data_IF_106437945758
#
_entry.id   IF_106437945758
#
_cell.length_a   1.000
_cell.length_b   1.000
_cell.length_c   1.000
_cell.angle_alpha   90.00
_cell.angle_beta   90.00
_cell.angle_gamma   90.00
#
_symmetry.space_group_name_H-M   'P 1'
#
loop_
_entity.id
_entity.type
_entity.pdbx_description
1 polymer ?
#
# COMPACT_ATOMS: atom_id res chain seq x y z
N UNK A 1 1.28 17.04 -26.32
CA UNK A 1 2.54 17.25 -24.66
C UNK A 1 1.85 15.79 -24.26
N UNK A 2 3.19 15.10 -23.99
CA UNK A 2 3.25 14.25 -23.49
C UNK A 2 2.76 14.31 -21.46
N UNK A 3 2.66 13.17 -20.98
CA UNK A 3 2.23 13.28 -19.81
C UNK A 3 2.92 14.09 -18.54
N UNK A 4 5.07 13.35 -19.00
CA UNK A 4 6.02 14.02 -18.41
C UNK A 4 5.87 15.54 -18.60
N UNK A 5 5.92 15.49 -19.82
CA UNK A 5 6.34 17.37 -19.98
C UNK A 5 5.53 18.23 -19.27
N UNK A 6 3.77 17.21 -18.79
CA UNK A 6 3.61 19.10 -18.27
C UNK A 6 4.32 18.91 -16.92
N UNK A 7 4.22 17.56 -15.71
CA UNK A 7 5.00 17.39 -14.82
C UNK A 7 6.21 17.98 -15.03
N UNK A 8 6.89 17.76 -15.95
CA UNK A 8 8.42 18.91 -15.75
C UNK A 8 8.38 20.34 -16.07
N UNK A 9 7.29 21.27 -16.46
CA UNK A 9 7.16 22.25 -16.69
C UNK A 9 6.56 22.41 -15.50
N UNK A 10 5.76 22.26 -14.35
CA UNK A 10 5.31 22.21 -12.95
C UNK A 10 6.51 22.07 -12.38
N UNK A 11 7.40 21.60 -12.08
CA UNK A 11 8.70 21.32 -11.47
C UNK A 11 9.88 22.25 -11.86
N UNK A 12 9.44 22.84 -12.49
CA UNK A 12 10.16 24.02 -13.24
C UNK A 12 10.04 25.61 -12.44
N UNK A 13 8.71 25.53 -12.60
CA UNK A 13 7.89 26.59 -11.90
C UNK A 13 7.75 26.52 -10.28
N UNK A 14 8.69 26.87 -9.55
CA UNK A 14 8.39 27.41 -8.14
C UNK A 14 8.16 26.36 -7.43
N UNK A 15 7.73 25.09 -7.40
CA UNK A 15 6.55 23.92 -7.03
C UNK A 15 7.93 23.16 -6.36
N UNK A 16 7.54 22.74 -5.07
CA UNK A 16 8.52 21.96 -4.46
C UNK A 16 8.00 20.70 -4.93
N UNK A 17 9.30 19.83 -5.26
CA UNK A 17 9.04 18.39 -5.70
C UNK A 17 9.44 17.65 -4.24
N UNK A 18 8.58 16.45 -4.37
CA UNK A 18 8.75 15.72 -3.85
C UNK A 18 8.46 13.86 -4.31
N UNK A 19 9.59 13.14 -3.88
CA UNK A 19 9.43 11.87 -4.36
C UNK A 19 9.49 10.56 -3.26
N UNK A 20 9.20 9.07 -3.20
CA UNK A 20 9.66 8.23 -2.78
C UNK A 20 11.20 8.25 -2.32
N UNK A 21 12.07 8.03 -2.69
CA UNK A 21 13.43 8.13 -2.42
C UNK A 21 14.56 9.18 -3.55
N UNK A 22 15.30 9.44 -3.27
CA UNK A 22 16.23 9.82 -4.03
C UNK A 22 16.99 9.04 -5.16
N UNK A 23 16.87 7.73 -4.69
CA UNK A 23 17.23 6.77 -6.08
C UNK A 23 16.66 7.13 -7.17
N UNK A 24 17.26 6.99 -8.30
CA UNK A 24 16.57 6.79 -9.37
C UNK A 24 15.70 5.23 -9.89
N UNK A 25 15.52 4.72 -10.75
CA UNK A 25 15.53 3.08 -11.24
C UNK A 25 15.84 2.15 -11.45
N UNK A 26 15.71 0.90 -10.67
CA UNK A 26 17.08 0.19 -10.59
C UNK A 26 17.10 -0.29 -12.39
N UNK A 27 17.95 -0.55 -12.48
CA UNK A 27 18.78 -0.94 -13.93
C UNK A 27 18.30 -2.62 -14.17
N UNK A 28 18.46 -3.13 -13.59
CA UNK A 28 17.78 -4.72 -13.30
C UNK A 28 17.40 -4.97 -11.84
N UNK A 29 16.05 -5.31 -11.86
CA UNK A 29 15.24 -5.51 -11.01
C UNK A 29 15.50 -6.91 -10.55
N UNK A 30 15.24 -7.77 -11.15
CA UNK A 30 15.61 -9.65 -11.13
C UNK A 30 17.28 -9.79 -10.39
N UNK A 31 18.36 -8.85 -10.98
CA UNK A 31 19.38 -9.20 -10.22
C UNK A 31 19.72 -8.73 -8.95
N UNK A 32 19.02 -7.20 -8.99
CA UNK A 32 18.95 -6.54 -7.49
C UNK A 32 18.74 -7.62 -6.26
N UNK A 33 17.15 -8.27 -6.94
CA UNK A 33 16.73 -9.12 -6.20
C UNK A 33 17.10 -10.11 -5.55
N UNK A 34 18.09 -10.99 -6.47
CA UNK A 34 18.64 -12.04 -6.56
C UNK A 34 19.89 -11.67 -5.26
N UNK A 35 20.32 -10.37 -5.35
CA UNK A 35 21.60 -10.12 -4.77
C UNK A 35 21.31 -9.47 -3.37
N UNK A 36 20.05 -9.02 -3.37
CA UNK A 36 19.37 -9.25 -1.82
C UNK A 36 18.74 -9.73 -1.07
N UNK A 37 18.33 -11.66 -1.52
CA UNK A 37 18.26 -12.38 -1.15
C UNK A 37 19.52 -12.83 -0.53
N UNK A 38 20.89 -13.03 -1.12
CA UNK A 38 22.13 -13.78 -1.06
C UNK A 38 22.42 -12.76 -0.25
N UNK A 39 22.31 -11.49 0.23
CA UNK A 39 23.03 -10.61 1.15
C UNK A 39 22.06 -9.74 2.25
N UNK A 40 20.97 -10.42 2.92
CA UNK A 40 19.95 -9.82 3.30
C UNK A 40 20.77 -8.85 4.54
N UNK A 41 19.78 -7.99 5.02
CA UNK A 41 20.08 -6.98 5.97
C UNK A 41 20.19 -7.74 7.65
N UNK A 42 20.56 -7.69 8.53
CA UNK A 42 21.03 -8.40 9.69
C UNK A 42 20.00 -10.37 9.48
N UNK A 43 20.54 -10.79 8.29
CA UNK A 43 19.72 -11.57 8.28
C UNK A 43 21.11 -12.97 7.19
N UNK A 44 21.06 -14.61 7.70
CA UNK A 44 21.70 -14.82 7.01
C UNK A 44 20.88 -14.62 5.51
N UNK A 45 21.13 -15.68 4.65
CA UNK A 45 21.53 -15.65 2.89
C UNK A 45 19.87 -17.10 3.44
N UNK A 46 19.17 -16.00 2.46
CA UNK A 46 17.76 -16.95 2.15
C UNK A 46 17.62 -18.34 2.16
N UNK A 47 18.67 -19.13 1.00
CA UNK A 47 18.98 -20.42 0.74
C UNK A 47 19.61 -21.19 1.99
N UNK A 48 20.36 -20.16 3.20
CA UNK A 48 20.93 -20.62 4.76
C UNK A 48 19.46 -20.95 5.77
N UNK A 49 18.92 -20.45 5.22
CA UNK A 49 17.59 -19.64 6.39
C UNK A 49 16.88 -21.08 5.76
N UNK A 50 16.26 -21.84 5.06
CA UNK A 50 14.76 -22.39 4.49
C UNK A 50 15.99 -24.17 4.46
N UNK A 51 15.28 -24.41 5.65
CA UNK A 51 15.85 -26.14 5.36
C UNK A 51 15.13 -27.30 4.50
N UNK A 52 15.44 -28.36 4.77
CA UNK A 52 14.93 -29.45 4.29
C UNK A 52 13.69 -29.88 4.64
N UNK A 53 12.64 -30.06 3.70
CA UNK A 53 11.11 -30.10 4.03
C UNK A 53 10.39 -28.92 4.19
N UNK A 54 11.08 -27.70 4.38
CA UNK A 54 9.98 -26.44 4.56
C UNK A 54 9.17 -26.55 3.81
N UNK A 55 8.19 -25.96 4.25
CA UNK A 55 6.98 -25.38 3.48
C UNK A 55 6.97 -24.04 3.35
N UNK A 56 7.01 -23.08 2.15
CA UNK A 56 7.48 -21.90 1.91
C UNK A 56 6.35 -20.73 1.45
N UNK A 57 5.99 -20.20 1.67
CA UNK A 57 4.74 -19.03 1.61
C UNK A 57 5.17 -17.67 1.23
N UNK A 58 4.98 -17.22 -0.19
CA UNK A 58 5.42 -15.75 -0.76
C UNK A 58 3.80 -14.85 -0.67
N UNK A 59 3.98 -13.78 0.43
CA UNK A 59 3.21 -13.05 0.58
C UNK A 59 3.25 -11.91 -0.50
N UNK A 60 2.44 -11.53 -1.71
CA UNK A 60 2.45 -10.93 -2.58
C UNK A 60 1.96 -9.53 -2.59
N UNK A 61 2.09 -8.46 -1.80
CA UNK A 61 1.87 -6.61 -2.57
C UNK A 61 1.88 -6.77 -3.87
N UNK A 62 0.79 -6.69 -4.50
CA UNK A 62 0.40 -6.78 -5.70
C UNK A 62 0.82 -5.34 -6.97
N UNK A 63 1.15 -4.14 -5.59
CA UNK A 63 1.44 -2.90 -6.21
C UNK A 63 3.01 -2.67 -6.50
N UNK A 64 3.68 -3.74 -5.13
CA UNK A 64 4.82 -3.76 -5.78
C UNK A 64 5.54 -2.95 -6.87
N UNK A 65 6.27 -2.33 -6.93
CA UNK A 65 6.70 -1.57 -8.51
C UNK A 65 8.12 -3.13 -9.35
N UNK A 66 7.84 -3.35 -10.72
CA UNK A 66 8.36 -4.67 -10.49
C UNK A 66 7.68 -5.62 -10.29
N UNK A 67 7.07 -6.26 -9.91
CA UNK A 67 6.74 -7.24 -9.50
C UNK A 67 7.11 -8.22 -10.19
N UNK A 68 6.15 -8.48 -11.30
CA UNK A 68 6.59 -9.73 -11.97
C UNK A 68 8.52 -10.20 -12.46
N UNK A 69 9.18 -9.47 -12.48
CA UNK A 69 10.56 -9.59 -12.40
C UNK A 69 11.56 -9.79 -11.19
N UNK A 70 10.59 -9.18 -9.75
CA UNK A 70 11.32 -9.30 -8.63
C UNK A 70 10.64 -10.82 -8.00
N UNK A 71 9.73 -11.20 -8.50
CA UNK A 71 9.22 -12.73 -8.22
C UNK A 71 10.01 -13.60 -8.77
N UNK A 72 10.20 -13.54 -9.93
CA UNK A 72 10.42 -14.16 -10.95
C UNK A 72 12.27 -14.51 -10.56
N UNK A 73 12.79 -13.52 -10.06
CA UNK A 73 13.79 -13.90 -9.11
C UNK A 73 13.79 -14.57 -7.45
N UNK A 74 12.82 -14.37 -6.81
CA UNK A 74 12.31 -15.23 -5.76
C UNK A 74 11.93 -16.47 -5.80
N UNK A 75 11.16 -16.80 -7.16
CA UNK A 75 11.16 -18.05 -7.25
C UNK A 75 12.22 -18.78 -8.28
N UNK A 76 13.03 -18.36 -8.74
CA UNK A 76 14.42 -18.90 -9.10
C UNK A 76 14.96 -19.09 -7.99
N UNK A 77 15.43 -18.73 -6.86
CA UNK A 77 15.92 -18.79 -5.57
C UNK A 77 15.41 -19.92 -4.92
N UNK A 78 14.28 -19.62 -4.64
CA UNK A 78 13.30 -20.58 -3.84
C UNK A 78 13.79 -21.95 -5.11
N UNK A 79 13.41 -21.98 -5.88
CA UNK A 79 13.93 -23.28 -6.60
C UNK A 79 15.32 -24.13 -6.37
N UNK A 80 16.19 -23.08 -5.88
CA UNK A 80 17.35 -23.55 -5.36
C UNK A 80 17.86 -23.80 -4.09
N UNK A 81 16.68 -23.57 -3.30
CA UNK A 81 16.61 -24.00 -1.94
C UNK A 81 15.90 -25.51 -1.80
N UNK A 82 16.44 -26.07 -0.72
CA UNK A 82 15.76 -26.99 0.23
C UNK A 82 14.63 -27.09 0.42
N UNK A 83 13.22 -26.21 -0.31
CA UNK A 83 12.24 -26.19 -0.01
C UNK A 83 10.87 -27.37 -0.42
N UNK A 84 9.99 -28.09 0.19
CA UNK A 84 9.21 -29.10 -0.10
C UNK A 84 8.14 -28.91 -0.56
N UNK A 85 7.69 -27.51 -0.71
CA UNK A 85 6.35 -26.87 -1.13
C UNK A 85 6.69 -25.10 -0.96
N UNK A 86 6.08 -24.56 -1.98
CA UNK A 86 6.11 -23.25 -2.48
C UNK A 86 4.24 -22.46 -2.63
N UNK A 87 4.09 -21.18 -2.26
CA UNK A 87 2.80 -20.91 -2.28
C UNK A 87 3.06 -19.36 -2.53
N UNK A 88 2.28 -18.67 -3.03
CA UNK A 88 2.56 -17.50 -3.77
C UNK A 88 0.98 -16.89 -3.43
N UNK A 89 0.59 -16.25 -2.42
CA UNK A 89 -0.56 -15.84 -1.53
C UNK A 89 -0.83 -13.73 -2.20
N UNK A 90 -1.21 -13.35 -3.42
CA UNK A 90 -1.35 -12.57 -3.59
C UNK A 90 -2.48 -11.33 -2.79
N UNK A 91 -2.57 -10.18 -2.57
CA UNK A 91 -3.29 -9.64 -1.81
C UNK A 91 -5.05 -9.17 -3.17
N UNK A 92 -5.83 -9.05 -2.38
CA UNK A 92 -7.13 -9.07 -2.83
C UNK A 92 -7.53 -7.83 -4.31
N UNK A 93 -6.98 -7.08 -3.55
CA UNK A 93 -6.85 -5.80 -4.69
C UNK A 93 -5.77 -5.83 -5.71
N UNK A 94 -5.17 -7.06 -6.31
CA UNK A 94 -4.95 -7.24 -7.79
C UNK A 94 -5.57 -7.19 -8.78
N UNK A 95 -5.29 -6.41 -9.90
CA UNK A 95 -5.76 -6.40 -10.93
C UNK A 95 -5.98 -7.64 -12.23
N UNK A 96 -6.51 -8.49 -12.40
CA UNK A 96 -7.14 -9.51 -13.29
C UNK A 96 -5.44 -10.16 -14.27
N UNK A 97 -5.01 -8.57 -14.62
CA UNK A 97 -3.84 -8.13 -15.38
C UNK A 97 -2.41 -8.66 -14.71
N UNK A 98 -2.55 -8.26 -13.20
CA UNK A 98 -1.27 -8.20 -12.22
C UNK A 98 -1.37 -9.65 -11.94
N UNK A 99 -2.57 -10.51 -12.05
CA UNK A 99 -2.81 -11.82 -11.43
C UNK A 99 -2.39 -12.64 -12.33
N UNK A 100 -2.52 -12.42 -13.65
CA UNK A 100 -2.11 -13.49 -15.00
C UNK A 100 -0.63 -13.39 -14.96
N UNK A 101 0.30 -11.87 -14.76
CA UNK A 101 1.39 -11.71 -14.47
C UNK A 101 2.34 -12.65 -13.62
N UNK A 102 1.35 -12.43 -12.76
CA UNK A 102 2.21 -13.20 -11.55
C UNK A 102 2.46 -14.89 -11.58
N UNK A 103 0.97 -15.51 -12.34
CA UNK A 103 0.48 -16.93 -12.62
C UNK A 103 1.64 -17.20 -13.79
N UNK A 104 1.95 -15.98 -14.68
CA UNK A 104 2.79 -16.58 -16.10
C UNK A 104 4.42 -17.07 -15.44
N UNK A 105 4.68 -15.99 -14.57
CA UNK A 105 6.07 -15.80 -13.78
C UNK A 105 5.75 -17.42 -13.21
N UNK A 106 5.19 -17.43 -11.99
CA UNK A 106 5.23 -18.78 -11.08
C UNK A 106 5.09 -20.15 -11.87
N UNK A 107 4.38 -20.09 -12.94
CA UNK A 107 4.36 -21.47 -14.01
C UNK A 107 3.90 -22.53 -12.87
N UNK A 108 4.48 -23.66 -13.22
CA UNK A 108 4.09 -25.07 -12.41
C UNK A 108 4.61 -25.03 -11.25
N UNK A 109 5.52 -23.90 -10.70
CA UNK A 109 6.27 -24.20 -9.46
C UNK A 109 6.07 -23.96 -8.07
N UNK A 110 4.91 -23.40 -8.02
CA UNK A 110 4.41 -23.10 -7.03
C UNK A 110 2.60 -23.03 -7.15
N UNK A 111 1.98 -22.58 -6.35
CA UNK A 111 0.55 -22.46 -5.70
C UNK A 111 0.15 -20.96 -6.03
N UNK A 112 -0.53 -20.52 -6.54
CA UNK A 112 -1.12 -18.99 -7.13
C UNK A 112 -2.59 -18.93 -6.14
N UNK A 113 -2.42 -18.13 -5.01
CA UNK A 113 -3.63 -17.95 -4.51
C UNK A 113 -4.29 -16.88 -4.52
N UNK A 114 -5.52 -16.12 -4.80
CA UNK A 114 -5.81 -14.56 -4.20
C UNK A 114 -6.02 -14.78 -2.81
N UNK A 115 -5.85 -13.87 -1.92
CA UNK A 115 -6.71 -14.17 -0.97
C UNK A 115 -8.07 -13.34 -0.77
N UNK A 116 -8.79 -14.41 0.05
CA UNK A 116 -10.02 -14.17 -0.05
C UNK A 116 -10.50 -13.72 1.74
N UNK A 117 -10.47 -12.30 2.30
CA UNK A 117 -10.81 -11.93 3.61
C UNK A 117 -12.28 -12.24 4.02
N UNK A 118 -13.31 -12.63 3.37
CA UNK A 118 -14.55 -13.18 3.49
C UNK A 118 -14.71 -14.83 3.68
N UNK A 119 -13.76 -15.72 3.03
CA UNK A 119 -13.29 -16.80 3.21
C UNK A 119 -12.86 -17.46 4.42
N UNK A 120 -13.88 -17.95 5.08
CA UNK A 120 -13.72 -18.63 6.59
C UNK A 120 -12.63 -19.76 6.06
N UNK A 121 -12.79 -20.68 5.47
CA UNK A 121 -11.96 -21.77 4.86
C UNK A 121 -10.40 -21.25 4.50
N UNK A 122 -10.26 -20.38 3.94
CA UNK A 122 -9.26 -19.74 3.62
C UNK A 122 -8.14 -19.10 4.39
N UNK A 123 -8.39 -18.84 6.20
CA UNK A 123 -8.17 -18.06 6.97
C UNK A 123 -7.92 -19.58 8.33
N UNK A 124 -6.57 -18.66 8.95
CA UNK A 124 -6.68 -19.45 10.22
C UNK A 124 -6.45 -18.39 11.05
N UNK A 125 -6.49 -19.01 12.63
CA UNK A 125 -6.41 -18.27 13.66
C UNK A 125 -5.14 -18.29 13.66
N UNK A 126 -4.46 -16.86 14.10
CA UNK A 126 -2.46 -17.37 14.20
C UNK A 126 -2.65 -15.99 16.45
N UNK A 127 -3.54 -15.73 16.79
CA UNK A 127 -3.54 -15.37 18.00
C UNK A 127 -4.33 -14.02 18.40
N UNK A 128 -4.72 -13.61 19.50
CA UNK A 128 -5.67 -12.23 19.78
C UNK A 128 -4.27 -11.13 20.02
N UNK A 129 -5.00 -10.08 19.46
CA UNK A 129 -3.98 -8.73 19.43
C UNK A 129 -3.92 -8.21 20.82
N UNK A 130 -3.24 -6.97 21.22
CA UNK A 130 -3.09 -6.68 22.68
C UNK A 130 -4.08 -5.82 23.09
N UNK A 131 -5.32 -6.14 22.38
CA UNK A 131 -6.72 -5.48 22.91
C UNK A 131 -7.49 -6.68 22.63
N UNK A 132 -6.91 -7.96 22.82
CA UNK A 132 -8.15 -9.18 22.96
C UNK A 132 -8.75 -9.65 21.47
N UNK A 133 -8.43 -8.70 20.64
CA UNK A 133 -9.15 -9.19 19.38
C UNK A 133 -8.47 -10.19 18.39
N UNK A 134 -9.57 -11.32 17.50
CA UNK A 134 -9.15 -12.50 17.37
C UNK A 134 -8.30 -11.88 15.76
N UNK A 135 -6.73 -12.34 15.50
CA UNK A 135 -6.35 -12.13 14.43
C UNK A 135 -6.19 -13.47 13.45
N UNK A 136 -6.87 -13.06 12.14
CA UNK A 136 -6.73 -14.07 11.75
C UNK A 136 -6.20 -14.14 10.23
N UNK A 137 -5.10 -14.93 9.79
CA UNK A 137 -4.29 -14.26 7.99
C UNK A 137 -4.90 -15.68 7.29
N UNK A 138 -4.49 -15.13 6.06
CA UNK A 138 -4.71 -15.87 5.23
C UNK A 138 -3.85 -17.10 5.72
N UNK A 139 -4.51 -18.62 5.32
CA UNK A 139 -3.69 -20.41 5.89
C UNK A 139 -2.98 -20.67 5.23
N UNK A 140 -2.19 -20.54 4.22
CA UNK A 140 -1.08 -20.66 3.28
C UNK A 140 0.31 -20.03 4.08
N UNK A 141 -0.18 -18.77 4.51
CA UNK A 141 0.81 -18.22 5.52
C UNK A 141 1.03 -18.60 6.70
N UNK A 142 -0.12 -18.76 7.42
CA UNK A 142 -0.13 -19.58 8.72
C UNK A 142 0.41 -20.75 9.39
N UNK A 143 0.38 -21.32 7.77
CA UNK A 143 0.61 -23.24 7.78
C UNK A 143 2.12 -23.29 7.39
N UNK A 144 2.83 -22.38 6.92
CA UNK A 144 3.92 -22.39 6.08
C UNK A 144 5.22 -22.03 7.21
N UNK A 145 6.35 -22.94 6.71
CA UNK A 145 7.43 -23.04 8.07
C UNK A 145 8.66 -22.04 7.92
N UNK A 146 8.45 -21.28 6.54
CA UNK A 146 8.81 -20.05 6.21
C UNK A 146 7.98 -19.15 5.64
N UNK A 147 8.08 -18.08 5.53
CA UNK A 147 7.19 -16.97 4.96
C UNK A 147 7.68 -15.33 4.75
N UNK A 148 7.46 -15.11 2.95
CA UNK A 148 8.63 -14.09 2.85
C UNK A 148 7.15 -13.51 2.31
N UNK A 149 7.40 -12.17 2.56
CA UNK A 149 6.61 -10.85 2.29
C UNK A 149 7.28 -10.09 1.33
N UNK A 150 6.97 -10.03 0.15
CA UNK A 150 6.92 -8.77 -0.58
C UNK A 150 6.01 -7.35 -0.46
N UNK A 151 6.60 -6.51 -0.22
CA UNK A 151 6.23 -5.56 0.03
C UNK A 151 6.66 -4.01 -0.90
N UNK A 152 5.94 -3.36 -1.26
CA UNK A 152 6.49 -1.72 -1.47
C UNK A 152 7.14 -1.29 -0.09
N UNK A 153 8.27 0.05 -0.59
CA UNK A 153 8.98 0.25 0.29
C UNK A 153 7.89 1.42 1.39
N UNK A 154 7.21 1.44 1.33
CA UNK A 154 6.05 2.62 1.57
C UNK A 154 6.20 2.69 2.84
N UNK A 155 6.67 3.58 3.99
CA UNK A 155 7.08 3.92 5.63
C UNK A 155 5.46 4.35 5.79
N UNK A 156 4.42 4.08 6.40
CA UNK A 156 3.26 4.39 6.74
C UNK A 156 2.10 3.84 5.41
N UNK A 157 0.81 3.23 5.36
CA UNK A 157 0.29 3.16 4.77
C UNK A 157 -1.18 4.54 5.15
N UNK A 158 -2.35 4.11 4.62
CA UNK A 158 -2.76 5.62 4.84
C UNK A 158 -3.38 5.92 6.36
N UNK A 159 -3.57 4.63 7.02
CA UNK A 159 -3.85 4.47 8.66
C UNK A 159 -2.98 4.21 9.31
N UNK A 160 -2.35 4.54 9.41
CA UNK A 160 -0.82 4.44 10.04
C UNK A 160 -0.94 3.01 10.81
N UNK A 161 -1.45 2.31 9.73
CA UNK A 161 -2.10 0.44 10.71
C UNK A 161 -1.33 -0.34 9.95
N UNK A 162 -1.00 -0.24 8.81
CA UNK A 162 -0.40 -1.64 7.77
C UNK A 162 1.20 -2.34 8.96
N UNK A 163 1.35 -2.60 9.07
CA UNK A 163 2.91 -3.19 9.26
C UNK A 163 3.86 -3.21 8.55
N UNK A 164 5.16 -3.00 8.93
CA UNK A 164 6.39 -3.16 7.53
C UNK A 164 6.52 -4.36 6.60
N UNK A 165 5.83 -5.70 6.99
CA UNK A 165 5.37 -6.89 6.33
C UNK A 165 4.47 -6.27 5.43
N UNK A 166 3.90 -6.12 5.51
CA UNK A 166 2.29 -6.01 4.79
C UNK A 166 1.38 -7.14 4.92
N UNK A 167 1.28 -7.52 5.75
CA UNK A 167 0.20 -9.19 6.14
C UNK A 167 -0.48 -8.43 7.00
N UNK A 168 -0.65 -7.58 7.72
CA UNK A 168 -2.20 -6.64 8.42
C UNK A 168 -1.92 -5.24 7.98
N UNK A 169 -3.34 -4.99 7.53
CA UNK A 169 -4.38 -5.78 7.86
C UNK A 169 -4.80 -6.44 6.13
N UNK A 170 -3.60 -6.69 4.97
CA UNK A 170 -3.90 -6.59 4.11
C UNK A 170 -4.39 -8.02 3.56
N UNK A 171 -3.87 -9.32 4.26
CA UNK A 171 -4.00 -10.59 4.48
C UNK A 171 -4.83 -11.35 5.13
N UNK A 172 -5.11 -10.42 6.20
CA UNK A 172 -6.51 -10.40 7.32
C UNK A 172 -7.74 -11.28 7.27
N UNK A 173 -8.86 -11.17 7.51
CA UNK A 173 -10.29 -11.28 7.79
C UNK A 173 -10.62 -10.03 7.71
N UNK A 174 -11.87 -10.01 6.83
CA UNK A 174 -13.27 -8.73 6.58
C UNK A 174 -13.58 -8.18 7.82
N UNK A 175 -13.67 -8.66 8.94
CA UNK A 175 -13.90 -8.23 10.32
C UNK A 175 -12.88 -7.65 10.62
N UNK A 176 -12.09 -7.50 10.71
CA UNK A 176 -10.32 -7.10 11.01
C UNK A 176 -10.38 -5.92 10.55
N UNK A 177 -10.20 -6.05 9.22
CA UNK A 177 -11.06 -5.37 8.07
C UNK A 177 -11.19 -3.65 8.42
N UNK A 178 -12.65 -4.60 8.76
CA UNK A 178 -13.71 -3.34 8.78
C UNK A 178 -13.86 -2.98 10.05
N UNK A 179 -12.91 -3.10 11.32
CA UNK A 179 -12.14 -2.74 12.89
C UNK A 179 -11.72 -1.72 12.36
N UNK A 180 -10.38 -1.97 11.31
CA UNK A 180 -9.72 -0.70 11.41
C UNK A 180 -9.74 0.61 10.58
N UNK A 181 -11.13 0.37 9.80
CA UNK A 181 -11.68 1.53 9.14
C UNK A 181 -13.26 2.02 9.58
N UNK A 182 -13.30 1.86 10.77
CA UNK A 182 -14.21 2.24 11.44
C UNK A 182 -13.57 3.05 12.73
N UNK A 183 -14.16 4.14 12.53
CA UNK A 183 -13.48 5.27 14.47
C UNK A 183 -14.24 4.68 15.00
N UNK A 184 -13.09 4.19 16.27
CA UNK A 184 -14.16 4.18 17.70
C UNK A 184 -15.20 4.45 17.92
N UNK A 185 -16.09 3.70 18.28
CA UNK A 185 -17.45 4.30 18.94
C UNK A 185 -17.59 4.98 19.75
N UNK A 186 -16.86 5.45 20.76
CA UNK A 186 -17.04 6.13 21.74
C UNK A 186 -15.81 6.96 22.12
N UNK A 187 -15.52 8.41 21.77
CA UNK A 187 -15.00 9.39 22.17
C UNK A 187 -15.07 9.94 23.49
N UNK A 188 -16.50 9.41 24.08
CA UNK A 188 -17.26 10.39 25.41
C UNK A 188 -17.08 9.44 26.57
N UNK A 189 -16.49 7.91 26.66
CA UNK A 189 -16.06 7.10 27.90
C UNK A 189 -15.31 7.60 28.45
N UNK A 190 -15.34 9.03 29.44
CA UNK A 190 -14.25 9.26 30.24
C UNK A 190 -13.23 8.15 30.88
N UNK A 191 -12.38 7.88 29.81
CA UNK A 191 -11.12 7.59 29.91
C UNK A 191 -10.87 8.14 31.27
N UNK A 192 -10.84 7.20 32.30
CA UNK A 192 -9.70 7.81 33.59
C UNK A 192 -8.68 7.28 33.03
N UNK A 193 -7.23 8.96 33.58
CA UNK A 193 -6.12 8.90 32.75
C UNK A 193 -5.07 7.72 33.16
N UNK A 194 -5.70 6.59 33.22
CA UNK A 194 -4.60 5.72 33.84
C UNK A 194 -4.78 4.38 33.19
N UNK A 195 -5.26 4.08 31.97
CA UNK A 195 -5.01 3.00 30.77
C UNK A 195 -4.57 3.69 29.68
N UNK A 196 -3.33 4.09 29.42
CA UNK A 196 -2.81 3.92 27.70
C UNK A 196 -3.00 2.63 27.47
N UNK A 197 -3.85 2.30 26.72
CA UNK A 197 -4.07 1.73 25.73
C UNK A 197 -3.01 1.92 24.99
N UNK A 198 -1.95 1.26 25.20
CA UNK A 198 -0.82 1.16 23.93
C UNK A 198 -1.55 0.76 22.64
N UNK A 199 -1.42 1.73 21.69
CA UNK A 199 -2.12 1.58 20.50
C UNK A 199 -1.07 0.33 19.72
N UNK A 200 -1.85 -1.08 19.14
CA UNK A 200 -1.62 -2.30 19.28
C UNK A 200 -0.23 -2.78 17.96
N UNK A 201 0.39 -2.76 18.48
CA UNK A 201 2.11 -2.84 17.55
C UNK A 201 1.58 -3.56 15.93
N UNK A 202 1.53 -2.65 14.96
CA UNK A 202 1.21 -2.92 13.97
C UNK A 202 1.97 -4.19 13.02
N UNK A 203 3.15 -4.15 13.75
CA UNK A 203 4.32 -5.52 13.96
C UNK A 203 4.27 -7.01 14.04
N UNK A 204 2.85 -6.69 15.13
CA UNK A 204 2.35 -7.88 16.31
C UNK A 204 1.95 -9.05 15.45
N UNK A 205 1.38 -9.26 14.10
CA UNK A 205 0.79 -9.94 13.42
C UNK A 205 2.27 -10.51 12.85
N UNK A 206 3.12 -9.85 12.12
CA UNK A 206 4.36 -10.63 11.75
C UNK A 206 4.75 -11.01 13.06
N UNK A 207 5.23 -10.82 13.97
CA UNK A 207 5.81 -10.75 14.89
C UNK A 207 5.49 -13.05 15.09
N UNK A 208 4.07 -12.49 15.62
CA UNK A 208 3.01 -14.21 15.70
C UNK A 208 3.22 -14.80 14.76
N UNK A 209 3.19 -14.62 13.33
CA UNK A 209 3.86 -15.63 12.13
C UNK A 209 5.31 -15.97 12.60
N UNK A 210 6.07 -15.91 13.11
CA UNK A 210 7.48 -15.64 13.06
C UNK A 210 8.36 -15.49 11.52
N UNK A 211 7.54 -14.35 11.20
CA UNK A 211 8.00 -14.13 9.86
C UNK A 211 9.48 -12.95 10.18
N UNK A 212 10.83 -13.53 9.94
CA UNK A 212 12.33 -13.02 10.03
C UNK A 212 12.60 -11.86 9.21
N UNK A 213 12.82 -12.57 7.65
CA UNK A 213 12.66 -12.35 6.82
C UNK A 213 11.78 -11.57 5.67
N UNK A 214 12.21 -10.48 5.47
CA UNK A 214 11.60 -9.58 4.40
C UNK A 214 11.73 -8.74 3.15
N UNK A 215 11.26 -8.68 1.55
CA UNK A 215 11.79 -8.46 0.75
C UNK A 215 11.12 -6.90 0.52
N UNK A 216 11.68 -5.25 0.53
CA UNK A 216 10.98 -4.57 0.48
C UNK A 216 11.57 -3.40 -0.81
N UNK A 217 10.47 -3.38 -1.10
CA UNK A 217 11.04 -2.49 -2.74
C UNK A 217 10.56 -1.31 -2.79
N UNK A 218 11.38 -0.26 -3.01
CA UNK A 218 11.15 1.82 -3.14
C UNK A 218 10.59 1.87 -4.66
N UNK A 219 10.21 2.72 -4.49
CA UNK A 219 9.51 3.21 -5.66
C UNK A 219 10.87 4.64 -5.69
N UNK A 220 11.18 4.34 -7.65
CA UNK A 220 11.51 5.62 -8.35
C UNK A 220 10.56 7.00 -8.32
N UNK A 221 10.75 7.97 -8.40
CA UNK A 221 9.99 8.92 -9.05
C UNK A 221 9.05 9.12 -10.67
N UNK A 222 9.57 7.65 -11.17
CA UNK A 222 8.93 7.45 -12.36
C UNK A 222 7.85 6.01 -11.81
N UNK A 223 7.72 5.77 -10.78
CA UNK A 223 7.16 4.70 -10.24
C UNK A 223 7.60 3.13 -10.07
N UNK A 224 9.04 3.05 -11.03
CA UNK A 224 9.43 1.68 -11.05
C UNK A 224 10.75 1.89 -9.97
N UNK A 225 10.66 0.64 -9.35
CA UNK A 225 11.50 0.00 -8.85
C UNK A 225 12.63 0.78 -8.23
N UNK A 226 13.04 1.31 -7.38
CA UNK A 226 14.63 2.25 -6.94
C UNK A 226 15.31 1.27 -6.23
N UNK A 227 15.39 0.86 -5.27
CA UNK A 227 16.11 -0.07 -4.28
C UNK A 227 15.47 -1.26 -3.79
N UNK A 228 15.75 -2.12 -3.96
CA UNK A 228 15.67 -3.71 -3.21
C UNK A 228 16.84 -3.84 -2.58
N UNK A 229 16.22 -4.44 -1.06
CA UNK A 229 16.60 -5.45 -0.56
C UNK A 229 16.16 -6.00 0.66
N UNK A 230 16.56 -6.90 1.41
CA UNK A 230 15.94 -8.38 1.75
C UNK A 230 16.40 -7.81 3.33
N UNK A 231 16.09 -8.34 4.18
CA UNK A 231 16.33 -8.39 6.04
C UNK A 231 15.58 -8.71 6.83
N UNK A 232 15.71 -8.27 7.95
CA UNK A 232 15.05 -8.32 9.53
C UNK A 232 14.28 -7.03 9.07
N UNK A 233 13.01 -6.91 10.03
CA UNK A 233 12.32 -5.78 10.04
C UNK A 233 13.28 -4.48 10.38
N UNK A 234 14.13 -4.84 11.55
CA UNK A 234 15.16 -3.68 12.54
C UNK A 234 15.90 -3.19 10.84
N UNK A 235 16.67 -3.79 9.81
CA UNK A 235 17.03 -3.85 9.17
C UNK A 235 16.31 -2.90 7.72
N UNK A 236 15.43 -3.76 7.57
CA UNK A 236 14.57 -2.77 6.51
C UNK A 236 14.20 -1.36 6.72
N UNK A 237 13.89 -1.49 8.39
CA UNK A 237 13.49 -0.28 9.06
C UNK A 237 14.25 1.00 8.54
N UNK A 238 15.65 0.59 9.00
CA UNK A 238 16.93 1.59 9.35
C UNK A 238 16.98 2.31 8.01
N UNK A 239 17.48 1.32 6.62
CA UNK A 239 17.29 1.35 5.40
C UNK A 239 16.53 2.25 4.66
N UNK A 240 15.37 2.18 5.24
CA UNK A 240 14.34 2.65 4.61
C UNK A 240 14.30 4.39 5.05
N UNK A 241 14.99 4.30 6.42
CA UNK A 241 14.85 5.60 6.95
C UNK A 241 15.89 6.83 6.65
N UNK A 242 17.23 5.71 6.02
CA UNK A 242 17.88 6.24 5.94
C UNK A 242 18.14 6.69 4.04
N UNK A 243 17.16 6.72 3.11
CA UNK A 243 17.29 6.40 1.44
C UNK A 243 16.08 7.22 1.49
N UNK A 244 14.56 7.34 2.36
CA UNK A 244 13.39 8.31 2.10
C UNK A 244 13.62 9.79 1.88
N UNK A 245 13.02 10.37 0.72
CA UNK A 245 13.56 11.52 0.75
C UNK A 245 12.65 12.28 1.43
N UNK A 246 13.28 13.10 1.97
CA UNK A 246 12.84 14.56 3.37
C UNK A 246 12.81 15.75 2.47
N UNK A 247 12.13 16.21 2.02
CA UNK A 247 11.59 17.78 1.69
C UNK A 247 12.44 18.23 2.79
N UNK A 248 13.07 19.40 2.11
CA UNK A 248 13.81 20.46 3.23
C UNK A 248 12.37 21.76 3.25
N UNK A 249 12.10 21.94 4.46
CA UNK A 249 10.97 22.62 4.97
C UNK A 249 9.85 22.48 4.91
N UNK A 250 8.80 22.82 6.07
CA UNK A 250 7.36 21.77 6.33
C UNK A 250 6.42 23.09 6.55
N UNK A 251 6.74 23.55 4.60
CA UNK A 251 5.50 24.44 4.60
C UNK A 251 4.27 23.62 3.90
N UNK A 252 3.57 23.52 4.60
CA UNK A 252 2.33 22.72 3.50
C UNK A 252 2.03 24.15 2.46
N UNK A 253 1.03 23.42 1.54
CA UNK A 253 1.09 24.41 0.15
C UNK A 253 -0.75 24.13 -0.35
N UNK A 254 -1.15 25.17 -0.38
CA UNK A 254 -2.83 25.54 -0.84
C UNK A 254 -2.69 24.27 -2.03
N UNK A 255 -1.84 24.12 -3.05
CA UNK A 255 -1.94 23.34 -3.72
C UNK A 255 -1.10 21.87 -3.82
N UNK A 256 -1.42 20.96 -4.11
CA UNK A 256 -0.32 19.62 -4.23
C UNK A 256 -0.74 18.64 -5.30
N UNK A 257 -0.12 18.60 -6.16
CA UNK A 257 -0.52 18.16 -7.71
C UNK A 257 0.12 16.79 -6.78
N UNK A 258 -0.41 15.47 -7.04
CA UNK A 258 0.29 13.92 -6.66
C UNK A 258 0.00 13.34 -7.92
N UNK A 259 1.01 12.73 -8.80
CA UNK A 259 1.01 12.04 -10.10
C UNK A 259 0.86 10.60 -9.39
N UNK A 260 0.49 9.74 -10.18
CA UNK A 260 0.77 8.16 -10.05
C UNK A 260 1.10 8.26 -11.56
N UNK A 261 2.56 7.95 -11.36
CA UNK A 261 3.85 7.69 -11.98
C UNK A 261 3.34 5.44 -12.34
N UNK A 262 4.52 4.87 -12.91
CA UNK A 262 4.28 3.81 -13.49
C UNK A 262 3.64 3.07 -14.60
N UNK A 263 3.80 1.84 -14.37
CA UNK A 263 3.32 1.11 -15.27
C UNK A 263 1.31 0.51 -14.95
N UNK A 264 0.51 0.60 -16.16
CA UNK A 264 -0.63 0.28 -16.14
C UNK A 264 -1.18 -0.65 -14.51
N UNK A 265 -0.46 -1.64 -13.98
CA UNK A 265 -0.93 -1.88 -13.08
C UNK A 265 -1.12 -1.16 -11.67
N UNK A 266 -0.01 -0.39 -11.64
CA UNK A 266 -0.29 0.60 -10.66
C UNK A 266 -1.03 1.60 -10.88
N UNK A 267 -2.26 1.72 -11.78
CA UNK A 267 -3.09 2.90 -12.35
C UNK A 267 -4.48 2.06 -11.83
N UNK A 268 -4.61 2.50 -9.70
CA UNK A 268 -5.69 1.47 -9.44
C UNK A 268 -6.49 2.63 -8.82
N UNK A 269 -7.70 2.46 -8.30
CA UNK A 269 -8.37 3.01 -7.22
C UNK A 269 -7.89 2.79 -5.98
N UNK A 270 -7.55 2.04 -5.66
CA UNK A 270 -6.18 1.74 -4.24
C UNK A 270 -5.13 2.97 -4.02
N UNK A 271 -4.67 2.97 -5.62
CA UNK A 271 -3.50 3.40 -5.44
C UNK A 271 -3.83 5.23 -5.52
N UNK A 272 -4.48 5.65 -6.68
CA UNK A 272 -5.71 6.93 -6.15
C UNK A 272 -5.97 7.26 -4.45
N UNK A 273 -6.15 6.74 -3.77
CA UNK A 273 -6.22 6.89 -2.55
C UNK A 273 -5.50 6.85 -1.94
N UNK A 274 -4.27 6.38 -2.11
CA UNK A 274 -2.82 6.62 -1.42
C UNK A 274 -2.32 7.80 -1.72
N UNK A 275 -2.06 7.96 -3.35
CA UNK A 275 -2.03 9.25 -3.46
C UNK A 275 -2.49 10.39 -2.87
N UNK A 276 -3.49 10.25 -3.01
CA UNK A 276 -4.73 11.51 -2.07
C UNK A 276 -4.48 11.68 -0.82
N UNK A 277 -4.50 10.70 0.28
CA UNK A 277 -3.52 10.67 1.11
C UNK A 277 -2.39 11.25 1.64
N UNK A 278 -1.37 10.93 0.76
CA UNK A 278 0.10 11.55 0.82
C UNK A 278 0.05 12.60 0.44
N UNK A 279 -0.80 13.09 -0.69
CA UNK A 279 -1.14 14.78 -0.70
C UNK A 279 -1.99 15.53 0.32
N UNK A 280 -2.81 15.39 0.88
CA UNK A 280 -3.23 15.63 1.95
C UNK A 280 -2.02 16.08 3.31
N UNK A 281 -1.15 15.54 3.32
CA UNK A 281 -0.12 15.80 4.30
C UNK A 281 0.90 17.00 4.06
N UNK A 282 1.12 17.42 2.50
CA UNK A 282 1.59 18.53 2.07
C UNK A 282 0.36 19.48 2.00
N UNK A 283 -0.73 19.36 2.07
CA UNK A 283 -1.69 20.32 1.71
C UNK A 283 -2.42 21.40 3.07
N UNK A 284 -2.23 22.37 3.09
CA UNK A 284 -2.90 23.45 3.97
C UNK A 284 -4.25 22.83 4.12
N UNK A 285 -5.09 23.31 5.23
CA UNK A 285 -6.42 22.77 5.52
C UNK A 285 -6.99 23.33 4.15
N UNK A 286 -8.00 23.05 3.77
CA UNK A 286 -8.93 22.71 2.84
C UNK A 286 -8.04 23.35 1.37
N UNK A 287 -7.21 23.24 1.39
CA UNK A 287 -6.61 23.08 0.17
C UNK A 287 -6.90 21.95 -1.06
N UNK A 288 -6.58 22.55 -2.20
CA UNK A 288 -6.52 21.54 -3.33
C UNK A 288 -5.70 20.26 -3.76
N UNK A 289 -6.03 19.33 -4.07
CA UNK A 289 -5.29 18.02 -4.05
C UNK A 289 -5.35 17.65 -5.52
N UNK A 290 -4.43 18.13 -6.46
CA UNK A 290 -4.80 17.13 -8.16
C UNK A 290 -4.11 15.53 -8.17
N UNK A 291 -5.43 14.45 -8.37
CA UNK A 291 -4.84 13.83 -8.63
C UNK A 291 -4.32 13.16 -10.02
N UNK A 292 -3.15 12.90 -10.59
CA UNK A 292 -2.60 13.49 -12.05
C UNK A 292 -2.62 11.67 -12.38
N UNK A 293 -2.97 11.11 -13.24
CA UNK A 293 -3.17 9.69 -13.10
C UNK A 293 -3.32 9.14 -14.83
N UNK A 294 -2.89 7.97 -15.22
CA UNK A 294 -3.88 7.06 -16.23
C UNK A 294 -4.84 6.22 -16.30
N UNK A 295 -5.18 6.70 -14.50
CA UNK A 295 -6.44 5.50 -14.14
C UNK A 295 -7.49 5.52 -15.01
N UNK A 296 -7.59 4.01 -16.04
CA UNK A 296 -8.77 3.96 -17.13
C UNK A 296 -10.10 3.14 -16.37
N UNK A 297 -9.60 2.25 -15.33
CA UNK A 297 -11.02 1.65 -14.83
C UNK A 297 -11.83 2.19 -13.98
N UNK A 298 -12.95 1.89 -14.62
CA UNK A 298 -14.29 2.56 -14.36
C UNK A 298 -14.57 2.37 -12.80
N UNK A 299 -15.16 3.63 -11.86
CA UNK A 299 -15.36 3.22 -10.61
C UNK A 299 -16.51 2.00 -10.53
N UNK A 300 -16.23 0.97 -9.09
CA UNK A 300 -17.00 0.13 -8.81
C UNK A 300 -17.47 -0.07 -7.88
N UNK A 301 -18.35 -0.91 -6.83
CA UNK A 301 -18.82 -1.32 -5.32
C UNK A 301 -18.71 0.10 -5.01
N UNK A 302 -18.38 0.22 -3.70
CA UNK A 302 -18.21 1.46 -2.79
C UNK A 302 -18.08 2.10 -3.28
N UNK A 303 -17.02 2.44 -4.03
CA UNK A 303 -16.50 3.70 -4.87
C UNK A 303 -17.60 4.45 -5.57
N UNK A 304 -18.84 3.36 -6.25
CA UNK A 304 -20.02 3.95 -6.83
C UNK A 304 -20.89 4.87 -5.84
N UNK A 305 -20.65 4.84 -4.00
CA UNK A 305 -21.80 5.51 -3.83
C UNK A 305 -20.71 6.67 -2.82
N UNK A 306 -19.65 7.15 -3.63
CA UNK A 306 -18.53 8.16 -2.89
C UNK A 306 -19.31 9.59 -2.71
N UNK A 307 -20.07 10.01 -3.66
CA UNK A 307 -21.05 11.17 -3.74
C UNK A 307 -22.19 11.75 -2.39
N UNK A 308 -22.59 9.78 -1.82
CA UNK A 308 -23.49 10.15 -1.34
C UNK A 308 -23.40 10.10 0.27
N UNK A 309 -23.68 11.14 0.99
CA UNK A 309 -23.26 11.52 2.20
C UNK A 309 -23.88 10.94 3.11
N UNK A 310 -25.26 9.84 3.03
CA UNK A 310 -26.13 9.25 3.72
C UNK A 310 -25.82 8.14 3.54
N UNK A 311 -25.38 7.56 2.89
CA UNK A 311 -24.68 6.14 2.21
C UNK A 311 -23.65 5.55 3.29
N UNK A 312 -23.97 4.51 4.20
CA UNK A 312 -23.05 3.86 5.14
C UNK A 312 -22.26 3.27 4.11
N UNK A 313 -21.06 3.39 3.66
CA UNK A 313 -20.12 2.87 2.73
C UNK A 313 -20.09 1.27 3.19
N UNK A 314 -21.77 0.94 3.42
CA UNK A 314 -22.37 -0.21 3.29
C UNK A 314 -21.72 -1.99 4.04
N UNK A 315 -21.39 -1.89 4.75
CA UNK A 315 -21.33 -3.64 5.54
C UNK A 315 -22.20 -3.15 7.18
N UNK A 316 -22.73 -2.78 7.31
CA UNK A 316 -23.03 -2.24 8.75
C UNK A 316 -23.93 -2.41 9.29
N UNK A 317 -24.95 -3.14 8.60
CA UNK A 317 -26.37 -3.50 8.89
C UNK A 317 -27.00 -4.42 10.32
N UNK A 318 -25.97 -5.42 9.94
CA UNK A 318 -26.07 -6.15 11.36
C UNK A 318 -24.83 -6.71 11.21
N UNK A 319 -24.72 -6.93 12.52
CA UNK A 319 -23.25 -7.74 13.11
C UNK A 319 -23.97 -9.14 12.95
N UNK A 320 -22.67 -9.82 12.12
CA UNK A 320 -22.88 -11.11 11.89
C UNK A 320 -22.74 -11.81 12.96
N UNK A 321 -23.35 -13.11 12.54
CA UNK A 321 -23.29 -14.10 14.10
C UNK A 321 -21.59 -14.44 14.08
N UNK A 322 -21.12 -15.33 15.25
CA UNK A 322 -20.26 -15.25 15.51
C UNK A 322 -19.50 -16.31 14.29
N UNK A 323 -20.34 -16.83 13.51
CA UNK A 323 -20.01 -18.36 12.70
C UNK A 323 -19.90 -17.38 11.48
N UNK A 324 -20.31 -16.47 10.99
CA UNK A 324 -20.37 -15.58 9.56
C UNK A 324 -19.67 -14.21 9.71
N UNK A 325 -18.17 -14.10 8.61
CA UNK A 325 -17.74 -13.73 8.41
C UNK A 325 -18.28 -12.06 7.29
N UNK A 326 -18.43 -10.86 7.24
CA UNK A 326 -18.73 -10.52 6.79
C UNK A 326 -18.06 -9.67 5.23
N UNK A 327 -19.14 -9.67 4.35
CA UNK A 327 -18.58 -9.72 2.84
C UNK A 327 -17.82 -8.70 2.80
N UNK A 328 -16.60 -8.64 1.78
CA UNK A 328 -15.65 -7.96 1.49
C UNK A 328 -15.67 -7.38 -0.01
N UNK A 329 -15.78 -5.57 0.13
CA UNK A 329 -15.50 -5.33 -1.09
C UNK A 329 -14.00 -4.76 -0.40
N UNK A 330 -13.11 -4.84 -1.65
CA UNK A 330 -11.81 -4.24 -2.30
C UNK A 330 -11.94 -3.01 -2.63
N UNK A 331 -13.16 -2.40 -2.85
CA UNK A 331 -13.24 -0.80 -3.02
C UNK A 331 -13.06 -0.14 -1.79
N UNK A 332 -13.93 -0.87 -0.55
CA UNK A 332 -14.23 0.09 0.29
C UNK A 332 -13.16 0.98 0.87
N UNK A 333 -11.94 0.31 1.24
CA UNK A 333 -10.87 1.44 1.60
C UNK A 333 -10.52 2.39 1.21
N UNK A 334 -10.23 2.38 -0.27
CA UNK A 334 -10.39 3.50 -1.69
C UNK A 334 -11.45 4.22 -1.49
N UNK A 335 -12.67 4.12 -1.32
CA UNK A 335 -14.10 4.68 -0.87
C UNK A 335 -13.87 5.71 0.18
N UNK A 336 -13.63 4.75 1.44
CA UNK A 336 -13.79 4.90 2.98
C UNK A 336 -12.45 6.53 2.94
N UNK A 337 -11.28 6.29 2.58
CA UNK A 337 -10.57 6.95 2.12
C UNK A 337 -10.56 8.51 1.52
N UNK A 338 -10.87 8.19 -0.02
CA UNK A 338 -11.43 9.63 -0.71
C UNK A 338 -12.47 10.24 -0.36
N UNK A 339 -13.84 9.61 0.04
CA UNK A 339 -14.25 10.32 1.46
C UNK A 339 -14.28 10.90 2.35
N UNK A 340 -13.78 10.31 3.06
CA UNK A 340 -13.02 11.17 4.07
C UNK A 340 -12.46 12.42 3.81
N UNK A 341 -11.13 12.28 3.05
CA UNK A 341 -10.39 13.99 2.19
C UNK A 341 -10.96 14.75 1.42
N UNK A 342 -12.26 14.44 1.03
CA UNK A 342 -13.25 14.63 0.05
C UNK A 342 -14.18 15.60 0.82
N UNK A 343 -14.19 15.43 2.14
CA UNK A 343 -14.98 16.24 3.13
C UNK A 343 -13.88 17.38 3.95
N UNK A 344 -12.57 17.30 3.61
CA UNK A 344 -11.56 18.37 4.39
C UNK A 344 -11.20 18.93 3.00
N UNK A 345 -10.77 18.25 1.71
CA UNK A 345 -9.57 19.13 0.75
C UNK A 345 -11.00 18.83 -0.36
N UNK A 346 -10.49 19.82 -1.51
CA UNK A 346 -11.40 19.93 -2.99
C UNK A 346 -10.19 18.99 -4.20
N UNK A 347 -10.60 18.29 -4.01
CA UNK A 347 -10.19 17.20 -5.11
C UNK A 347 -10.41 16.88 -6.52
N UNK A 348 -9.60 16.68 -7.44
CA UNK A 348 -9.43 17.16 -8.98
C UNK A 348 -8.23 15.81 -9.49
N UNK A 349 -9.73 14.99 -10.48
CA UNK A 349 -8.88 13.97 -10.80
C UNK A 349 -8.83 14.15 -12.51
N UNK A 350 -7.26 13.55 -12.96
CA UNK A 350 -7.00 13.98 -14.13
C UNK A 350 -6.96 12.22 -14.36
N UNK A 351 -7.77 11.57 -15.58
CA UNK A 351 -7.98 10.47 -15.83
C UNK A 351 -7.81 10.33 -17.06
N UNK A 352 -7.68 8.51 -17.48
CA UNK A 352 -8.30 8.28 -19.00
C UNK A 352 -9.76 7.79 -18.38
N UNK A 353 -10.49 8.02 -17.96
CA UNK A 353 -11.85 7.73 -17.63
C UNK A 353 -12.63 9.05 -18.34
N UNK A 354 -13.86 8.84 -18.97
CA UNK A 354 -15.26 9.71 -19.15
C UNK A 354 -14.85 10.64 -17.91
N UNK A 355 -15.24 12.28 -18.44
CA UNK A 355 -15.37 12.92 -17.24
C UNK A 355 -16.83 12.77 -16.03
N UNK A 356 -17.55 12.24 -16.72
CA UNK A 356 -18.75 11.83 -16.33
C UNK A 356 -18.85 10.72 -15.18
N UNK A 357 -18.08 10.09 -15.29
CA UNK A 357 -17.52 9.09 -14.32
C UNK A 357 -17.23 9.58 -12.64
N UNK A 358 -15.95 10.61 -12.95
CA UNK A 358 -15.52 11.18 -12.28
C UNK A 358 -16.27 12.25 -11.33
N UNK A 359 -17.50 12.77 -12.14
CA UNK A 359 -17.59 13.79 -11.61
C UNK A 359 -18.87 13.10 -10.62
N UNK A 360 -19.56 12.15 -11.51
CA UNK A 360 -20.55 10.99 -10.75
C UNK A 360 -20.26 10.45 -8.77
N UNK A 361 -18.76 10.77 -9.12
CA UNK A 361 -18.26 10.35 -7.84
C UNK A 361 -18.45 11.88 -7.02
N UNK A 362 -18.50 13.00 -7.45
CA UNK A 362 -18.05 13.98 -6.67
C UNK A 362 -17.04 14.69 -6.59
N UNK A 363 -15.86 14.16 -7.49
CA UNK A 363 -14.90 14.64 -7.84
C UNK A 363 -14.57 15.19 -8.76
N UNK A 364 -14.16 16.46 -9.01
CA UNK A 364 -13.76 17.30 -9.66
C UNK A 364 -12.40 17.09 -11.15
N UNK A 365 -12.85 17.41 -12.26
CA UNK A 365 -11.74 16.57 -13.41
C UNK A 365 -11.13 17.56 -13.97
N UNK A 366 -9.64 17.53 -14.18
CA UNK A 366 -8.90 18.03 -15.14
C UNK A 366 -8.58 17.42 -16.30
N UNK A 367 -8.65 17.88 -17.47
CA UNK A 367 -8.75 17.16 -18.92
C UNK A 367 -7.54 17.21 -19.72
N UNK A 368 -6.41 18.43 -19.36
CA UNK A 368 -5.69 18.63 -20.04
C UNK A 368 -4.11 19.16 -18.78
N UNK A 369 -3.14 19.18 -19.65
CA UNK A 369 -2.16 19.36 -18.92
C UNK A 369 -1.80 21.40 -19.11
N UNK A 370 -2.42 22.12 -19.76
CA UNK A 370 -2.64 23.20 -19.99
C UNK A 370 -3.68 23.90 -18.63
N UNK A 371 -4.80 23.00 -18.40
CA UNK A 371 -5.60 23.68 -17.47
C UNK A 371 -5.25 23.07 -16.02
N UNK A 372 -4.19 22.06 -15.82
CA UNK A 372 -3.20 21.96 -14.34
C UNK A 372 -2.25 22.72 -14.43
N UNK A 373 -1.69 23.19 -15.67
CA UNK A 373 -0.29 24.50 -15.98
C UNK A 373 -1.35 25.55 -15.41
N UNK A 374 -2.44 25.73 -16.11
CA UNK A 374 -3.08 27.54 -15.34
C UNK A 374 -3.69 27.28 -14.05
N UNK A 375 -3.73 25.86 -13.76
CA UNK A 375 -4.08 25.81 -12.39
C UNK A 375 -3.24 26.01 -11.12
N UNK A 376 -2.06 25.54 -11.79
CA UNK A 376 -0.67 26.05 -10.79
C UNK A 376 -0.57 27.35 -10.85
N UNK A 377 -0.54 28.30 -11.64
CA UNK A 377 -0.15 29.55 -11.85
C UNK A 377 -1.27 30.20 -10.60
N UNK A 378 -2.53 29.84 -10.59
CA UNK A 378 -3.25 30.58 -10.31
C UNK A 378 -3.44 30.54 -8.22
N UNK A 379 -2.31 29.52 -7.69
CA UNK A 379 -2.19 29.66 -6.41
C UNK A 379 -0.40 30.19 -6.11
N UNK A 380 -0.43 30.53 -4.22
CA UNK A 380 0.70 31.40 -4.16
C UNK A 380 1.87 30.41 -3.78
N UNK A 381 1.58 28.58 -3.84
CA UNK A 381 2.57 28.05 -3.43
C UNK A 381 1.99 26.52 -3.76
N UNK A 382 2.91 25.61 -4.19
CA UNK A 382 2.35 24.84 -4.95
C UNK A 382 3.42 23.34 -4.49
N UNK A 383 2.86 22.45 -4.39
CA UNK A 383 4.01 20.78 -4.32
C UNK A 383 3.46 19.72 -5.52
N UNK A 384 4.45 19.72 -6.43
CA UNK A 384 4.60 18.13 -6.92
C UNK A 384 5.22 16.99 -6.47
N UNK A 385 3.73 15.98 -6.13
CA UNK A 385 4.74 14.42 -5.49
C UNK A 385 4.49 13.87 -6.55
N UNK A 386 5.47 13.01 -6.75
CA UNK A 386 6.35 12.15 -7.81
C UNK A 386 5.92 10.66 -7.36
N UNK A 387 5.25 9.88 -7.89
CA UNK A 387 5.18 8.06 -7.66
C UNK A 387 4.56 8.54 -6.01
N UNK A 388 3.61 9.15 -6.25
CA UNK A 388 2.91 9.41 -4.49
C UNK A 388 2.15 8.53 -3.85
N UNK A 389 1.51 7.25 -4.65
CA UNK A 389 1.30 5.92 -4.14
C UNK A 389 2.27 5.36 -3.25
N UNK A 390 3.33 5.93 -3.56
CA UNK A 390 5.00 5.43 -2.62
C UNK A 390 5.25 6.18 -2.00
N UNK A 391 4.67 7.10 -1.52
CA UNK A 391 5.16 8.52 -0.81
C UNK A 391 4.73 8.29 0.85
N UNK A 392 4.91 7.14 1.22
CA UNK A 392 4.53 7.22 2.61
C UNK A 392 4.59 8.09 3.75
N UNK A 393 3.81 8.39 4.73
CA UNK A 393 3.43 9.30 5.87
C UNK A 393 4.99 9.17 6.37
N UNK A 394 5.31 9.96 6.81
CA UNK A 394 7.01 10.65 7.79
C UNK A 394 6.12 9.80 8.92
N UNK A 395 5.98 8.43 9.37
CA UNK A 395 5.60 7.94 10.71
C UNK A 395 6.94 8.55 11.50
N UNK A 396 6.29 9.67 12.92
CA UNK A 396 7.21 9.89 14.00
C UNK A 396 7.14 8.63 14.75
N UNK A 397 8.08 7.71 14.28
CA UNK A 397 7.93 6.92 14.87
C UNK A 397 8.68 6.99 16.80
N UNK A 398 7.59 7.01 18.04
CA UNK A 398 8.05 7.00 18.97
C UNK A 398 9.44 6.62 19.19
N UNK A 399 10.49 7.51 19.65
CA UNK A 399 12.16 7.40 20.05
C UNK A 399 12.33 6.19 20.68
N UNK A 400 11.51 5.53 21.55
CA UNK A 400 11.09 4.66 22.87
C UNK A 400 10.81 3.28 22.62
N UNK A 401 11.56 2.70 21.38
CA UNK A 401 11.20 1.11 21.44
C UNK A 401 12.51 0.60 20.77
N UNK A 402 13.73 0.57 21.70
CA UNK A 402 15.23 -0.71 21.82
C UNK A 402 15.18 -1.33 22.45
#
# INVERSE_FOLDING_TARGET
>A
MNFESHLSEIASADCMTHRPVDSGACADPFEATLSALRTPLDYPAMTEAIVPGDTVAVAVDPNTPNISKILSAVIQMLQQSDADGISVVVGDEALPSTIQAITEVVGDTAEVEIHQPANREALRFLGPDASAHPIYLNRLLVDADFVLPITSGRCGDLDCQSDLHGFFPAFSDSASRLRLLSPPRNPSAEASVETSTEAADPNEPAMLLGAQLMLSVTSSDTGEAAEIFAGTTIGIRKRLLEIRHIPEGNSSTSLVVASLDGNQQQQTWQNVARAAAAAARLADTSGTLVLWTHLSDAPTGCLLRLSDDTAELGIYSETPSEEELPLWDPTLTPAHTLRKLAQEYRILLHSNLPPEEAEALGIGTIQSGDELTNLTRSFANCSLLRAASFCGATYNWPETSF
#
